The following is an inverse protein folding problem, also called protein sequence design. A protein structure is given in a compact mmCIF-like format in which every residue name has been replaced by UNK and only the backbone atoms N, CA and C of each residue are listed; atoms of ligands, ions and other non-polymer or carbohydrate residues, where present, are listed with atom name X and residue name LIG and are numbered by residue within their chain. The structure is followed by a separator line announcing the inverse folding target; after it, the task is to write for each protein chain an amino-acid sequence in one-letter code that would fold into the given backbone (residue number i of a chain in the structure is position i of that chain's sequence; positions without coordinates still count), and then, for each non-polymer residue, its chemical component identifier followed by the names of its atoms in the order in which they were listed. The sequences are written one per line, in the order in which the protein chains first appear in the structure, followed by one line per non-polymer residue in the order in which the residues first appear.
data_IF_549959558845
#
_entry.id   IF_549959558845
#
_cell.length_a   1.000
_cell.length_b   1.000
_cell.length_c   1.000
_cell.angle_alpha   90.00
_cell.angle_beta   90.00
_cell.angle_gamma   90.00
#
_symmetry.space_group_name_H-M   'P 1'
#
loop_
_entity.id
_entity.type
_entity.pdbx_description
1 polymer ?
#
# COMPACT_ATOMS: atom_id res chain seq x y z
N UNK A 1 20.14 -0.46 25.93
CA UNK A 1 19.30 -0.22 24.46
C UNK A 1 18.84 -1.95 24.30
N UNK A 2 17.40 -1.20 24.79
CA UNK A 2 16.51 -3.00 24.39
C UNK A 2 16.34 -3.15 23.20
N UNK A 3 16.97 -4.34 22.34
CA UNK A 3 16.96 -4.28 21.04
C UNK A 3 15.53 -5.06 21.33
N UNK A 4 14.60 -3.85 20.35
CA UNK A 4 13.37 -4.13 19.41
C UNK A 4 13.12 -5.37 18.98
N UNK A 5 12.24 -6.41 19.21
CA UNK A 5 12.35 -7.52 19.55
C UNK A 5 11.29 -7.55 17.84
N UNK A 6 12.07 -7.64 16.24
CA UNK A 6 10.97 -7.64 15.60
C UNK A 6 10.47 -8.98 14.89
N UNK A 7 10.50 -10.02 15.96
CA UNK A 7 9.54 -11.25 15.80
C UNK A 7 7.90 -10.85 15.35
N UNK A 8 7.67 -10.59 16.33
CA UNK A 8 6.16 -9.96 16.19
C UNK A 8 5.57 -9.60 15.14
N UNK A 9 6.53 -8.76 14.73
CA UNK A 9 5.94 -7.62 13.20
C UNK A 9 5.98 -8.38 11.77
N UNK A 10 7.28 -9.47 12.19
CA UNK A 10 7.10 -10.26 10.54
C UNK A 10 6.26 -11.09 10.56
N UNK A 11 6.30 -12.13 12.06
CA UNK A 11 4.73 -13.05 11.89
C UNK A 11 3.68 -12.50 11.73
N UNK A 12 3.52 -10.50 11.66
CA UNK A 12 2.16 -10.20 11.61
C UNK A 12 1.85 -10.26 10.10
N UNK A 13 3.05 -10.02 9.55
CA UNK A 13 3.39 -9.61 7.89
C UNK A 13 3.12 -10.60 7.03
N UNK A 14 3.49 -11.95 7.69
CA UNK A 14 3.63 -13.65 6.87
C UNK A 14 2.03 -13.90 7.35
N UNK A 15 1.41 -13.84 8.05
CA UNK A 15 0.04 -14.07 8.84
C UNK A 15 -0.67 -13.61 7.70
N UNK A 16 -0.86 -12.03 7.69
CA UNK A 16 -1.36 -11.71 6.74
C UNK A 16 -1.48 -11.60 5.44
N UNK A 17 -0.16 -12.07 4.98
CA UNK A 17 0.39 -12.40 3.64
C UNK A 17 -0.55 -13.77 2.88
N UNK A 18 -0.68 -14.61 3.87
CA UNK A 18 -0.73 -16.11 3.51
C UNK A 18 -2.40 -15.67 3.52
N UNK A 19 -3.02 -15.12 4.43
CA UNK A 19 -4.50 -15.03 4.56
C UNK A 19 -4.87 -14.36 3.22
N UNK A 20 -4.24 -13.07 3.07
CA UNK A 20 -4.70 -12.37 1.85
C UNK A 20 -4.40 -13.22 0.43
N UNK A 21 -3.33 -13.94 0.23
CA UNK A 21 -3.12 -14.74 -0.68
C UNK A 21 -4.42 -15.66 -1.30
N UNK A 22 -4.54 -16.43 -0.31
CA UNK A 22 -5.34 -17.49 -0.32
C UNK A 22 -6.31 -16.84 -0.27
N UNK A 23 -7.26 -15.94 0.09
CA UNK A 23 -8.47 -15.23 -0.33
C UNK A 23 -8.32 -14.84 -1.69
N UNK A 24 -7.49 -14.32 -2.38
CA UNK A 24 -7.36 -13.89 -3.87
C UNK A 24 -7.67 -15.01 -4.62
N UNK A 25 -6.91 -16.21 -4.63
CA UNK A 25 -6.48 -17.38 -5.09
C UNK A 25 -8.18 -18.26 -5.13
N UNK A 26 -8.48 -17.86 -3.74
CA UNK A 26 -10.23 -18.56 -3.74
C UNK A 26 -11.24 -18.15 -4.96
N UNK A 27 -11.29 -16.57 -4.78
CA UNK A 27 -11.84 -15.94 -5.54
C UNK A 27 -11.94 -15.66 -6.90
N UNK A 28 -10.37 -15.92 -7.18
CA UNK A 28 -10.03 -16.05 -9.12
C UNK A 28 -10.57 -17.53 -9.04
N UNK A 29 -10.37 -18.14 -7.88
CA UNK A 29 -10.86 -19.78 -8.49
C UNK A 29 -11.68 -20.18 -8.53
N UNK A 30 -12.77 -19.19 -7.68
CA UNK A 30 -14.47 -19.18 -8.03
C UNK A 30 -15.07 -18.91 -9.12
N UNK A 31 -14.57 -17.66 -9.55
CA UNK A 31 -14.65 -16.87 -11.15
C UNK A 31 -14.55 -17.62 -12.25
N UNK A 32 -12.97 -18.67 -12.21
CA UNK A 32 -12.85 -19.71 -13.57
C UNK A 32 -13.91 -20.93 -13.04
N UNK A 33 -13.94 -21.05 -12.24
CA UNK A 33 -15.45 -21.86 -12.66
C UNK A 33 -16.54 -22.06 -12.50
N UNK A 34 -17.49 -20.48 -12.28
CA UNK A 34 -18.79 -20.00 -12.27
C UNK A 34 -18.66 -19.54 -13.96
N UNK A 35 -17.56 -18.72 -13.79
CA UNK A 35 -17.84 -17.91 -15.41
C UNK A 35 -17.03 -17.89 -16.63
N UNK A 36 -16.09 -18.98 -16.18
CA UNK A 36 -14.95 -19.92 -16.91
C UNK A 36 -13.83 -18.76 -17.53
N UNK A 37 -13.73 -18.41 -18.34
CA UNK A 37 -13.29 -17.57 -19.39
C UNK A 37 -13.50 -16.34 -19.92
N UNK A 38 -15.12 -16.09 -19.82
CA UNK A 38 -15.32 -14.73 -19.79
C UNK A 38 -15.06 -13.58 -18.77
N UNK A 39 -13.76 -13.45 -18.54
CA UNK A 39 -13.67 -12.39 -17.60
C UNK A 39 -14.33 -11.13 -17.69
N UNK A 40 -14.02 -9.95 -16.83
CA UNK A 40 -14.65 -8.85 -16.88
C UNK A 40 -13.25 -8.19 -16.47
N UNK A 41 -13.73 -6.57 -16.06
CA UNK A 41 -12.55 -5.43 -15.52
C UNK A 41 -12.03 -6.19 -14.34
N UNK A 42 -13.06 -6.23 -13.41
CA UNK A 42 -13.06 -6.97 -12.04
C UNK A 42 -11.88 -8.32 -11.82
N UNK A 43 -12.06 -8.52 -12.72
CA UNK A 43 -11.10 -10.00 -13.00
C UNK A 43 -9.99 -9.86 -13.13
N UNK A 44 -9.36 -8.96 -13.81
CA UNK A 44 -8.64 -8.59 -14.06
C UNK A 44 -8.27 -7.94 -12.79
N UNK A 45 -8.53 -6.66 -12.40
CA UNK A 45 -7.78 -6.21 -10.87
C UNK A 45 -7.61 -7.24 -10.03
N UNK A 46 -8.53 -8.25 -9.68
CA UNK A 46 -7.86 -9.63 -8.69
C UNK A 46 -6.75 -9.94 -9.16
N UNK A 47 -6.42 -10.12 -10.05
CA UNK A 47 -5.02 -11.09 -10.59
C UNK A 47 -4.00 -9.72 -10.48
N UNK A 48 -4.32 -8.58 -11.10
CA UNK A 48 -3.07 -7.33 -10.70
C UNK A 48 -3.26 -7.13 -8.80
N UNK A 49 -4.23 -7.04 -8.31
CA UNK A 49 -3.92 -7.21 -6.91
C UNK A 49 -3.09 -8.34 -6.40
N UNK A 50 -3.29 -9.65 -6.24
CA UNK A 50 -2.29 -10.15 -6.39
C UNK A 50 -1.18 -10.38 -6.40
N UNK A 51 -0.50 -9.60 -7.96
CA UNK A 51 0.75 -8.83 -7.96
C UNK A 51 1.44 -8.44 -7.71
N UNK A 52 0.53 -7.38 -7.34
CA UNK A 52 1.26 -5.95 -6.66
C UNK A 52 1.15 -6.54 -4.99
N UNK A 53 0.21 -7.15 -4.21
CA UNK A 53 0.50 -7.78 -3.30
C UNK A 53 1.80 -8.85 -2.66
N UNK A 54 1.79 -9.58 -3.47
CA UNK A 54 3.16 -10.07 -3.59
C UNK A 54 4.30 -9.27 -3.77
N UNK A 55 4.71 -8.25 -4.71
CA UNK A 55 5.18 -7.38 -5.04
C UNK A 55 5.99 -6.31 -3.73
N UNK A 56 4.76 -5.84 -2.76
CA UNK A 56 4.93 -5.41 -1.65
C UNK A 56 5.54 -6.18 -0.82
N UNK A 57 5.16 -7.34 -0.57
CA UNK A 57 6.23 -8.40 0.35
C UNK A 57 7.75 -8.79 -0.34
N UNK A 58 7.86 -8.56 -1.47
CA UNK A 58 9.26 -8.58 -2.11
C UNK A 58 10.16 -7.20 -2.01
N UNK A 59 9.56 -6.40 -1.74
CA UNK A 59 9.65 -4.88 -1.45
C UNK A 59 10.64 -4.72 -0.11
N UNK A 60 9.43 -4.88 0.94
CA UNK A 60 9.74 -4.93 2.18
C UNK A 60 10.88 -5.91 2.46
N UNK A 61 10.87 -6.87 2.29
CA UNK A 61 12.13 -7.83 2.43
C UNK A 61 13.88 -7.26 1.87
N UNK A 62 13.50 -6.99 1.13
CA UNK A 62 15.02 -6.55 0.62
C UNK A 62 15.35 -4.86 1.38
N UNK A 63 14.20 -4.49 1.66
CA UNK A 63 14.37 -2.71 2.44
C UNK A 63 14.83 -3.82 3.73
N UNK A 64 14.62 -4.71 4.04
CA UNK A 64 14.82 -5.05 5.56
C UNK A 64 15.92 -5.44 5.56
N UNK A 65 17.17 -5.45 4.51
CA UNK A 65 19.04 -5.65 4.50
C UNK A 65 19.03 -4.24 5.05
N UNK A 66 18.51 -3.30 4.90
CA UNK A 66 19.02 -1.88 5.60
C UNK A 66 17.91 -0.51 5.43
N UNK A 67 18.30 0.06 6.46
CA UNK A 67 16.78 1.34 6.64
C UNK A 67 17.71 2.38 6.78
N UNK A 68 17.56 3.35 6.19
CA UNK A 68 17.99 4.74 6.60
C UNK A 68 17.12 5.70 7.50
N UNK A 69 16.19 5.03 7.90
CA UNK A 69 15.27 6.03 8.84
C UNK A 69 16.29 5.91 10.17
N UNK A 70 16.49 6.81 11.51
CA UNK A 70 16.33 7.53 12.03
C UNK A 70 18.95 7.34 11.94
N UNK A 71 19.16 7.82 10.35
CA UNK A 71 20.43 8.19 10.14
C UNK A 71 20.88 8.88 10.77
N UNK A 72 21.99 9.35 11.38
CA UNK A 72 22.71 10.11 11.80
C UNK A 72 24.07 10.02 11.12
N UNK A 73 25.09 11.24 10.97
CA UNK A 73 26.37 11.59 10.25
C UNK A 73 27.49 10.17 10.75
N UNK A 74 27.40 10.44 12.15
CA UNK A 74 28.20 9.31 12.74
C UNK A 74 28.15 7.94 12.42
N UNK A 75 26.69 7.97 12.22
CA UNK A 75 26.73 6.07 11.69
C UNK A 75 26.47 6.00 10.21
N UNK A 76 26.43 7.02 9.30
CA UNK A 76 26.36 7.25 8.05
C UNK A 76 28.21 7.12 7.34
N UNK A 77 28.97 7.10 8.25
CA UNK A 77 30.49 7.29 8.35
C UNK A 77 30.81 6.16 9.20
N UNK A 78 30.78 5.47 9.95
CA UNK A 78 30.93 3.98 10.46
C UNK A 78 30.35 2.86 8.93
N UNK A 79 29.91 3.27 8.28
CA UNK A 79 29.32 2.29 7.67
C UNK A 79 30.69 1.51 6.55
N UNK A 80 30.33 0.07 6.59
CA UNK A 80 30.98 -0.34 5.31
C UNK A 80 30.40 -0.09 4.24
N UNK A 81 31.38 0.36 2.39
CA UNK A 81 30.76 0.34 1.53
C UNK A 81 29.53 -0.28 1.27
N UNK A 82 29.78 -1.85 1.74
CA UNK A 82 28.30 -2.73 1.31
C UNK A 82 27.09 -2.43 2.17
N UNK A 83 26.95 -1.91 3.56
CA UNK A 83 26.25 -1.21 3.93
C UNK A 83 25.37 -0.17 3.44
N UNK A 84 26.12 0.79 2.91
CA UNK A 84 25.80 1.96 2.42
C UNK A 84 25.04 1.37 1.00
N UNK A 85 25.72 0.88 0.49
CA UNK A 85 24.60 0.35 -0.39
C UNK A 85 23.35 -0.41 -0.46
N UNK A 86 23.52 -1.41 0.85
CA UNK A 86 22.38 -1.89 1.48
C UNK A 86 21.21 -0.68 1.59
N UNK A 87 21.31 0.31 2.49
CA UNK A 87 20.83 1.23 3.08
C UNK A 87 20.40 2.32 2.00
N UNK A 88 20.72 2.24 0.70
CA UNK A 88 20.32 3.43 0.12
C UNK A 88 19.76 2.20 -1.18
N UNK A 89 19.87 1.28 -1.09
CA UNK A 89 18.79 0.25 -2.10
C UNK A 89 17.64 0.14 -1.63
N UNK A 90 17.58 -0.31 0.23
CA UNK A 90 16.53 -0.56 0.66
C UNK A 90 15.48 0.76 1.28
N UNK A 91 16.09 2.05 0.88
CA UNK A 91 15.28 3.36 1.27
C UNK A 91 14.96 3.58 -0.53
N UNK A 92 14.79 3.10 -1.67
CA UNK A 92 14.44 3.18 -2.84
C UNK A 92 13.51 1.87 -3.16
N UNK A 93 13.40 0.66 -1.92
CA UNK A 93 12.46 -0.41 -2.25
C UNK A 93 11.24 -0.04 -1.51
N UNK A 94 11.80 0.59 -0.32
CA UNK A 94 10.50 0.95 0.64
C UNK A 94 9.36 2.23 0.09
N UNK A 95 10.20 3.09 -0.47
CA UNK A 95 9.60 4.18 -1.28
C UNK A 95 8.84 3.45 -2.67
N UNK A 96 9.10 2.42 -3.69
CA UNK A 96 8.34 1.65 -4.25
C UNK A 96 7.43 0.82 -3.59
N UNK A 97 7.72 0.45 -2.48
CA UNK A 97 6.45 -0.48 -1.99
C UNK A 97 5.60 0.05 -1.15
N UNK A 98 5.63 1.74 -0.90
CA UNK A 98 4.55 2.79 -0.50
C UNK A 98 3.72 3.23 -1.92
N UNK A 99 4.22 3.40 -2.78
CA UNK A 99 3.37 3.38 -4.19
C UNK A 99 2.68 2.55 -4.26
N UNK A 100 3.30 1.09 -4.48
CA UNK A 100 2.72 0.02 -5.11
C UNK A 100 1.31 -0.40 -3.67
N UNK A 101 1.80 0.01 -2.71
CA UNK A 101 0.65 -0.46 -1.62
C UNK A 101 -0.55 0.52 -1.71
N UNK A 102 -0.31 2.02 -2.37
CA UNK A 102 -1.28 2.46 -2.14
C UNK A 102 -1.97 2.03 -3.53
N UNK A 103 -1.79 1.42 -5.20
CA UNK A 103 -2.03 1.24 -6.18
C UNK A 103 -2.42 -0.47 -5.48
N UNK A 104 -2.47 -1.07 -4.66
CA UNK A 104 -3.09 -2.52 -4.66
C UNK A 104 -4.60 -2.36 -3.69
N UNK A 105 -4.56 -1.53 -3.02
CA UNK A 105 -5.44 -1.36 -2.16
C UNK A 105 -6.43 0.10 -2.94
N UNK A 106 -5.75 0.42 -4.22
CA UNK A 106 -7.00 1.05 -5.16
C UNK A 106 -7.99 -0.36 -5.92
N UNK A 107 -6.60 -0.79 -6.78
CA UNK A 107 -7.42 -1.86 -7.43
C UNK A 107 -8.30 -2.86 -7.00
N UNK A 108 -7.85 -3.05 -5.20
CA UNK A 108 -9.21 -3.26 -4.24
C UNK A 108 -10.32 -3.19 -4.31
N UNK A 109 -10.65 -1.91 -4.63
CA UNK A 109 -11.64 -1.40 -3.99
C UNK A 109 -12.74 -1.22 -4.97
N UNK A 110 -12.63 -2.21 -6.66
CA UNK A 110 -13.28 -1.82 -7.82
C UNK A 110 -15.37 -1.64 -7.32
N UNK A 111 -15.71 -1.20 -7.68
CA UNK A 111 -17.33 -0.94 -7.67
C UNK A 111 -18.15 -0.89 -8.61
N UNK A 112 -19.10 -1.43 -8.88
CA UNK A 112 -20.01 -1.35 -10.20
C UNK A 112 -20.64 -0.20 -10.64
N UNK A 113 -20.95 -0.09 -12.10
CA UNK A 113 -20.94 1.43 -12.36
C UNK A 113 -22.20 1.77 -12.23
N UNK A 114 -22.43 2.74 -10.91
CA UNK A 114 -23.32 3.71 -10.89
C UNK A 114 -23.16 4.90 -10.37
N UNK A 115 -24.21 6.11 -10.64
CA UNK A 115 -23.84 7.73 -10.73
C UNK A 115 -23.03 8.08 -9.39
N UNK A 116 -23.52 7.33 -8.03
CA UNK A 116 -22.57 7.63 -6.74
C UNK A 116 -21.26 7.16 -6.46
N UNK A 117 -21.10 5.72 -7.43
CA UNK A 117 -19.84 5.39 -7.46
C UNK A 117 -19.03 6.19 -8.47
N UNK A 118 -19.33 6.85 -9.29
CA UNK A 118 -18.78 7.63 -10.30
C UNK A 118 -17.74 9.07 -9.37
N UNK A 119 -18.69 9.90 -8.30
CA UNK A 119 -18.04 10.40 -7.74
C UNK A 119 -16.66 9.59 -6.42
N UNK A 120 -17.34 8.78 -5.97
CA UNK A 120 -16.44 8.15 -4.97
C UNK A 120 -14.52 7.75 -5.52
N UNK A 121 -15.21 7.34 -7.07
CA UNK A 121 -13.78 6.65 -7.83
C UNK A 121 -13.23 7.80 -8.39
N UNK A 122 -13.66 9.17 -8.33
CA UNK A 122 -12.49 10.79 -8.55
C UNK A 122 -12.26 10.90 -6.53
N UNK A 123 -13.12 10.34 -6.05
CA UNK A 123 -12.24 10.71 -4.71
C UNK A 123 -11.24 9.55 -4.32
N UNK A 124 -11.37 8.43 -4.59
CA UNK A 124 -10.22 7.86 -4.53
C UNK A 124 -9.18 7.99 -5.20
N UNK A 125 -9.44 8.31 -6.85
CA UNK A 125 -7.90 8.57 -7.83
C UNK A 125 -7.56 10.07 -7.14
N UNK A 126 -8.36 11.24 -6.53
CA UNK A 126 -7.68 12.11 -6.11
C UNK A 126 -6.51 11.89 -4.16
N UNK A 127 -7.46 10.97 -3.86
CA UNK A 127 -6.55 10.22 -2.73
C UNK A 127 -4.90 9.53 -2.87
N UNK A 128 -5.47 9.14 -4.17
CA UNK A 128 -4.35 8.51 -4.96
C UNK A 128 -2.88 9.39 -4.97
N UNK A 129 -3.36 10.38 -5.63
CA UNK A 129 -2.53 11.33 -6.19
C UNK A 129 -2.18 12.57 -4.91
N UNK A 130 -2.34 12.52 -3.42
CA UNK A 130 -2.68 13.20 -2.58
C UNK A 130 -1.37 12.73 -2.13
N UNK A 131 -1.38 11.30 -1.82
CA UNK A 131 -0.04 9.88 -1.02
C UNK A 131 1.29 10.57 -2.16
N UNK A 132 0.63 10.29 -3.91
CA UNK A 132 1.99 10.41 -4.28
C UNK A 132 2.47 12.10 -3.72
N UNK A 133 1.86 12.52 -3.91
CA UNK A 133 2.68 14.35 -3.51
C UNK A 133 2.75 14.65 -2.49
N UNK A 134 2.76 13.81 -1.39
CA UNK A 134 3.02 13.31 0.12
C UNK A 134 4.52 12.82 -0.58
N UNK A 135 4.69 11.59 -0.60
CA UNK A 135 5.50 10.50 -0.76
C UNK A 135 6.80 11.04 -1.73
N UNK A 136 6.42 11.92 -2.83
CA UNK A 136 7.58 12.17 -3.31
C UNK A 136 7.81 14.32 -3.11
N UNK A 137 7.00 15.07 -2.20
CA UNK A 137 7.11 16.17 -1.85
C UNK A 137 7.67 16.27 -0.26
N UNK A 138 7.44 15.20 0.28
CA UNK A 138 7.89 15.66 1.85
C UNK A 138 9.55 16.31 1.71
N UNK A 139 10.05 15.42 1.17
CA UNK A 139 11.75 16.06 0.81
C UNK A 139 12.14 15.93 -0.59
N UNK A 140 12.54 17.55 -0.84
CA UNK A 140 12.67 18.25 -1.66
C UNK A 140 14.20 18.47 -1.60
N UNK A 141 15.04 18.41 -2.61
CA UNK A 141 14.77 17.25 -3.98
C UNK A 141 14.77 15.91 -3.52
N UNK A 142 13.76 14.59 -4.86
CA UNK A 142 13.78 13.48 -4.27
C UNK A 142 14.72 12.64 -3.73
N UNK A 143 15.98 12.89 -4.86
CA UNK A 143 17.14 11.98 -4.35
C UNK A 143 17.87 12.06 -2.54
N UNK A 144 17.11 13.37 -1.96
CA UNK A 144 17.39 12.72 -0.42
C UNK A 144 16.93 12.28 -0.10
N UNK A 145 15.66 11.39 -0.70
CA UNK A 145 14.62 10.35 0.21
C UNK A 145 15.77 9.10 0.50
N UNK A 146 16.89 8.93 -0.16
CA UNK A 146 17.53 7.66 -0.61
C UNK A 146 19.05 8.18 -0.39
N UNK A 147 19.13 9.12 0.31
CA UNK A 147 20.26 9.67 0.84
C UNK A 147 21.05 9.22 2.39
N UNK A 148 21.83 8.11 1.51
CA UNK A 148 22.79 8.02 3.09
C UNK A 148 23.95 9.21 3.68
N UNK A 149 24.66 9.46 3.33
CA UNK A 149 25.12 10.79 3.71
C UNK A 149 25.51 12.03 2.87
N UNK A 150 25.36 13.04 3.05
CA UNK A 150 25.49 13.63 4.61
C UNK A 150 23.89 13.53 5.12
N UNK A 151 23.51 12.88 5.85
CA UNK A 151 22.25 12.48 6.59
C UNK A 151 21.08 13.99 6.30
N UNK A 152 20.29 13.37 5.58
CA UNK A 152 19.01 14.92 4.57
C UNK A 152 18.17 15.27 6.25
N UNK A 153 18.19 14.86 7.72
CA UNK A 153 17.36 14.96 8.69
C UNK A 153 16.66 13.59 9.24
N UNK A 154 15.89 14.02 10.58
CA UNK A 154 15.25 13.36 10.96
C UNK A 154 13.69 13.92 10.29
N UNK A 155 13.31 15.00 9.75
CA UNK A 155 12.15 14.67 9.11
C UNK A 155 12.12 13.67 7.33
N UNK A 156 13.47 14.12 6.75
CA UNK A 156 13.13 13.11 5.88
C UNK A 156 13.49 11.97 5.65
N UNK A 157 14.84 11.26 6.37
CA UNK A 157 14.75 10.13 6.94
C UNK A 157 13.89 9.28 7.39
N UNK A 158 12.60 9.76 7.91
CA UNK A 158 12.03 8.97 8.71
C UNK A 158 10.66 9.15 7.65
N UNK A 159 10.52 7.65 7.95
CA UNK A 159 8.79 7.30 6.95
C UNK A 159 7.82 7.27 7.42
N UNK A 160 7.82 8.42 8.69
CA UNK A 160 6.60 8.61 9.70
C UNK A 160 5.25 9.28 8.57
N UNK A 161 5.50 10.30 8.00
CA UNK A 161 4.58 10.86 7.20
C UNK A 161 4.04 10.71 5.83
N UNK A 162 4.61 9.56 5.11
CA UNK A 162 4.55 8.39 4.44
C UNK A 162 3.04 7.11 4.55
N UNK A 163 3.93 6.59 6.15
CA UNK A 163 3.00 5.98 6.75
C UNK A 163 1.25 6.64 7.17
N UNK A 164 1.12 8.03 7.43
CA UNK A 164 -0.17 8.23 7.81
C UNK A 164 -0.70 9.04 6.81
N UNK A 165 0.19 9.32 5.91
CA UNK A 165 -0.52 9.53 4.21
C UNK A 165 -1.05 8.74 4.01
N UNK A 166 -0.63 7.38 3.71
CA UNK A 166 -1.26 5.86 3.32
C UNK A 166 -2.37 5.60 3.91
N UNK A 167 -2.10 5.26 5.81
CA UNK A 167 -3.00 5.08 6.53
C UNK A 167 -4.34 5.99 6.55
N UNK A 168 -4.09 7.06 6.85
CA UNK A 168 -5.45 8.13 6.63
C UNK A 168 -6.36 7.80 5.21
N UNK A 169 -5.33 8.20 4.26
CA UNK A 169 -6.28 8.21 3.36
C UNK A 169 -6.76 6.61 2.96
N UNK A 170 -6.31 6.39 3.56
CA UNK A 170 -6.88 4.44 3.08
C UNK A 170 -8.35 4.54 3.94
N UNK A 171 -8.00 4.34 5.41
CA UNK A 171 -9.14 4.22 6.00
C UNK A 171 -10.46 5.72 5.52
N UNK A 172 -9.86 6.72 4.91
CA UNK A 172 -10.98 7.71 4.55
C UNK A 172 -11.78 7.16 3.09
N UNK A 173 -11.04 6.44 2.04
CA UNK A 173 -11.82 5.78 1.32
C UNK A 173 -12.59 4.43 1.70
N UNK A 174 -12.06 3.88 2.43
CA UNK A 174 -12.99 3.00 3.26
C UNK A 174 -14.14 3.23 3.95
N UNK A 175 -13.93 4.12 4.52
CA UNK A 175 -15.29 4.71 4.69
C UNK A 175 -16.54 5.02 3.98
N UNK A 176 -15.58 6.01 3.06
CA UNK A 176 -16.93 6.40 1.56
C UNK A 176 -17.41 5.04 1.14
N UNK A 177 -16.67 3.92 1.07
CA UNK A 177 -16.81 2.87 -0.03
C UNK A 177 -18.15 2.45 0.70
N UNK A 178 -17.69 2.10 2.11
CA UNK A 178 -19.12 1.81 2.76
C UNK A 178 -20.40 2.53 3.16
N UNK A 179 -19.98 3.71 2.24
CA UNK A 179 -21.49 4.44 2.88
C UNK A 179 -22.12 4.17 1.27
N UNK A 180 -21.53 3.78 0.41
CA UNK A 180 -22.45 3.69 -0.75
C UNK A 180 -23.68 2.98 -0.95
N UNK A 181 -23.74 1.47 -0.28
CA UNK A 181 -24.91 0.92 -0.68
C UNK A 181 -25.91 1.23 0.39
N UNK A 182 -25.44 2.39 1.57
CA UNK A 182 -26.88 2.54 2.40
C UNK A 182 -28.10 3.39 1.88
N UNK A 183 -27.80 4.23 0.89
CA UNK A 183 -28.69 5.07 0.44
C UNK A 183 -29.54 4.49 -0.91
N UNK A 184 -29.11 3.34 -1.01
CA UNK A 184 -29.69 2.47 -2.35
C UNK A 184 -30.34 1.51 -1.19
N UNK A 185 -29.68 0.65 0.09
CA UNK A 185 -30.95 -0.33 0.45
C UNK A 185 -32.05 0.74 0.64
N UNK A 186 -31.58 2.13 1.61
CA UNK A 186 -33.22 2.52 2.09
C UNK A 186 -33.89 2.75 1.15
N UNK A 187 -33.68 2.83 -0.06
CA UNK A 187 -34.64 2.77 -1.29
C UNK A 187 -35.33 1.44 -1.83
N UNK A 188 -34.58 0.47 -1.73
CA UNK A 188 -34.62 -1.11 -1.87
C UNK A 188 -35.51 -1.53 -0.88
N UNK A 189 -36.53 -0.90 0.21
CA UNK A 189 -37.14 -1.38 1.19
C UNK A 189 -38.84 -1.23 0.81
N UNK A 190 -38.67 -1.24 -0.42
CA UNK A 190 -40.23 -0.85 -0.82
C UNK A 190 -40.79 -2.50 -1.61
N UNK A 191 -41.76 -3.36 -1.63
CA UNK A 191 -42.29 -4.61 -1.47
C UNK A 191 -41.57 -5.78 -1.40
N UNK A 192 -41.32 -6.40 -0.10
CA UNK A 192 -41.60 -7.88 -0.33
C UNK A 192 -43.04 -8.15 -0.52
N UNK A 193 -43.22 -8.37 -1.33
CA UNK A 193 -44.49 -8.89 -2.33
C UNK A 193 -44.83 -10.73 -1.27
N UNK A 194 -45.77 -10.70 -0.51
CA UNK A 194 -45.91 -12.04 0.29
C UNK A 194 -46.67 -13.27 -1.07
#
# INVERSE_FOLDING_TARGET
MGGINLQPVIIEMWTEYAIGILTLCLRIFGRVKIVRWKWDGDDYLAVAALILFTSILCFVLKAGKGSITGMTDEIALSLTPEQYRSHETGAKWLFAACIDAKLEAECSKTLPEQRLVKWTSVVVVAAYLVVIGVITGHCWPTYRLWQVYPSPGDDCSQNRAKYYALVITNVFTDVLIILIPIPLLWKLQTTIKK
#
